data_IF_724040610336
#
_entry.id   IF_724040610336
#
_cell.length_a   1.000
_cell.length_b   1.000
_cell.length_c   1.000
_cell.angle_alpha   90.00
_cell.angle_beta   90.00
_cell.angle_gamma   90.00
#
_symmetry.space_group_name_H-M   'P 1'
#
loop_
_entity.id
_entity.type
_entity.pdbx_description
1 polymer ?
#
# COMPACT_ATOMS: atom_id res chain seq x y z
N UNK A 1 17.41 5.76 24.53
CA UNK A 1 18.69 5.30 24.12
C UNK A 1 19.55 5.70 22.87
N UNK A 2 20.39 5.99 22.67
CA UNK A 2 20.57 6.80 21.83
C UNK A 2 21.33 6.09 20.77
N UNK A 3 20.86 5.71 19.40
CA UNK A 3 21.24 5.40 18.32
C UNK A 3 22.80 5.50 18.21
N UNK A 4 23.73 4.13 18.06
CA UNK A 4 25.18 3.77 17.61
C UNK A 4 25.46 5.36 16.45
N UNK A 5 26.35 5.46 16.64
CA UNK A 5 27.34 6.26 15.37
C UNK A 5 27.53 5.68 14.27
N UNK A 6 27.70 4.57 14.25
CA UNK A 6 27.77 3.80 13.05
C UNK A 6 26.19 3.55 12.48
N UNK A 7 25.39 2.92 13.47
CA UNK A 7 24.16 2.89 13.05
C UNK A 7 23.16 4.31 12.42
N UNK A 8 23.95 5.52 12.62
CA UNK A 8 23.49 7.00 12.38
C UNK A 8 24.09 7.07 10.84
N UNK A 9 25.58 6.87 10.97
CA UNK A 9 26.07 6.88 9.76
C UNK A 9 25.34 6.02 8.42
N UNK A 10 24.99 4.80 8.72
CA UNK A 10 24.54 3.69 8.03
C UNK A 10 23.00 4.48 7.63
N UNK A 11 22.18 4.81 8.42
CA UNK A 11 20.87 5.58 8.41
C UNK A 11 21.22 6.92 7.11
N UNK A 12 21.93 7.71 7.43
CA UNK A 12 22.39 9.03 6.59
C UNK A 12 22.85 8.22 5.10
N UNK A 13 23.59 7.21 4.68
CA UNK A 13 23.68 6.91 3.66
C UNK A 13 22.89 6.30 2.92
N UNK A 14 22.03 5.55 3.57
CA UNK A 14 20.91 4.90 3.34
C UNK A 14 19.60 6.17 2.49
N UNK A 15 19.50 7.21 3.57
CA UNK A 15 18.90 8.20 2.95
C UNK A 15 19.30 8.83 1.99
N UNK A 16 20.45 9.06 1.77
CA UNK A 16 21.37 9.41 0.34
C UNK A 16 20.95 8.30 -1.02
N UNK A 17 21.31 7.34 -0.54
CA UNK A 17 20.98 6.57 -1.65
C UNK A 17 19.23 6.28 -2.23
N UNK A 18 18.64 6.33 -0.98
CA UNK A 18 16.94 6.51 -1.77
C UNK A 18 17.01 8.30 -2.58
N UNK A 19 17.65 9.50 -1.90
CA UNK A 19 17.78 10.46 -2.37
C UNK A 19 17.97 10.54 -4.15
N UNK A 20 19.35 9.86 -4.14
CA UNK A 20 19.36 9.35 -5.58
C UNK A 20 18.51 9.03 -6.70
N UNK A 21 17.77 7.92 -6.23
CA UNK A 21 16.74 7.72 -6.65
C UNK A 21 16.42 8.43 -6.90
N UNK A 22 15.52 8.99 -5.80
CA UNK A 22 14.52 10.55 -6.41
C UNK A 22 14.58 11.31 -7.12
N UNK A 23 16.08 12.11 -7.42
CA UNK A 23 16.50 12.63 -8.44
C UNK A 23 17.40 13.53 -7.64
N UNK A 24 17.91 13.70 -6.69
CA UNK A 24 18.71 14.59 -5.90
C UNK A 24 20.42 14.24 -6.05
N UNK A 25 21.15 15.34 -6.61
CA UNK A 25 22.72 15.40 -6.56
C UNK A 25 23.05 15.11 -4.56
N UNK A 26 23.76 14.00 -4.29
CA UNK A 26 24.06 13.46 -3.42
C UNK A 26 25.47 13.14 -3.10
N UNK A 27 26.17 13.52 -4.14
CA UNK A 27 27.49 12.85 -4.25
C UNK A 27 28.78 13.74 -3.62
N UNK A 28 28.32 15.03 -3.23
CA UNK A 28 29.40 15.89 -2.26
C UNK A 28 28.94 15.52 -0.88
N UNK A 29 27.54 14.79 -0.75
CA UNK A 29 26.90 14.23 0.59
C UNK A 29 27.54 13.26 1.33
N UNK A 30 27.48 12.52 -0.04
CA UNK A 30 27.80 10.91 0.08
C UNK A 30 29.32 10.88 0.75
N UNK A 31 30.45 11.75 0.00
CA UNK A 31 31.89 11.76 -0.09
C UNK A 31 32.00 12.61 1.78
N UNK A 32 31.28 13.30 1.66
CA UNK A 32 31.40 13.93 3.48
C UNK A 32 30.95 12.85 4.39
N UNK A 33 29.83 12.00 4.24
CA UNK A 33 29.21 11.06 5.22
C UNK A 33 30.46 10.23 5.25
N UNK A 34 30.92 9.63 4.38
CA UNK A 34 31.78 8.84 4.67
C UNK A 34 33.50 9.19 5.40
N UNK A 35 34.07 10.26 4.92
CA UNK A 35 34.87 11.35 5.62
C UNK A 35 34.57 11.93 7.40
N UNK A 36 33.28 11.79 7.87
CA UNK A 36 33.16 12.51 8.61
C UNK A 36 33.44 11.57 10.09
N UNK A 37 34.57 11.97 10.97
CA UNK A 37 34.76 11.37 12.19
C UNK A 37 33.64 11.15 12.77
N UNK A 38 33.53 9.80 13.44
CA UNK A 38 32.82 9.01 14.65
C UNK A 38 32.32 10.06 15.90
N UNK A 39 31.19 11.19 15.19
CA UNK A 39 31.02 12.16 15.76
C UNK A 39 28.78 12.21 15.60
N UNK A 40 28.52 12.14 16.99
CA UNK A 40 27.50 12.74 16.79
C UNK A 40 26.76 14.22 16.29
N UNK A 41 28.02 14.81 16.68
CA UNK A 41 27.37 16.43 16.52
C UNK A 41 27.76 16.55 14.80
N UNK A 42 28.99 16.03 14.64
CA UNK A 42 28.91 16.26 12.95
C UNK A 42 28.28 15.51 11.76
N UNK A 43 27.72 14.09 12.39
CA UNK A 43 26.71 13.36 11.39
C UNK A 43 25.79 13.96 12.03
N UNK A 44 24.99 14.84 12.87
CA UNK A 44 23.58 15.40 12.81
C UNK A 44 23.29 16.88 12.18
N UNK A 45 25.11 17.22 11.80
CA UNK A 45 25.18 18.47 11.33
C UNK A 45 24.64 18.62 9.56
N UNK A 46 25.42 17.19 9.56
CA UNK A 46 25.29 16.23 8.24
C UNK A 46 23.52 16.05 7.67
N UNK A 47 23.55 15.45 8.79
CA UNK A 47 21.86 14.92 8.29
C UNK A 47 20.79 15.87 8.61
N UNK A 48 20.99 17.23 9.36
CA UNK A 48 20.32 18.46 9.27
C UNK A 48 19.73 19.22 7.65
N UNK A 49 21.25 18.57 6.72
CA UNK A 49 21.41 19.61 5.40
C UNK A 49 21.00 18.54 4.54
N UNK A 50 21.09 17.21 4.82
CA UNK A 50 20.81 15.98 3.31
C UNK A 50 19.39 16.92 2.60
N UNK A 51 18.05 16.76 3.61
CA UNK A 51 16.97 17.14 3.10
C UNK A 51 16.83 18.06 1.86
N UNK A 52 17.61 19.13 2.04
CA UNK A 52 17.73 20.57 1.29
C UNK A 52 18.54 20.21 0.23
N UNK A 53 19.32 19.23 -0.43
CA UNK A 53 20.25 18.61 -1.49
C UNK A 53 19.11 18.89 -2.69
N UNK A 54 19.55 19.99 -3.76
CA UNK A 54 19.59 20.10 -4.68
C UNK A 54 18.97 19.27 -5.87
N UNK A 55 17.74 19.07 -6.41
CA UNK A 55 17.38 17.90 -7.83
C UNK A 55 18.60 17.95 -8.84
N UNK A 56 18.89 17.10 -9.61
CA UNK A 56 20.48 16.96 -10.53
C UNK A 56 19.36 17.98 -11.22
N UNK A 57 20.30 18.80 -12.35
CA UNK A 57 19.66 19.25 -13.61
C UNK A 57 19.35 18.49 -14.69
N UNK A 58 19.48 17.00 -14.44
CA UNK A 58 19.27 16.37 -15.76
C UNK A 58 17.89 15.35 -15.15
N UNK A 59 17.42 15.90 -13.90
CA UNK A 59 16.04 14.93 -13.18
C UNK A 59 14.67 15.23 -14.64
N UNK A 60 14.02 14.54 -15.39
CA UNK A 60 13.32 14.43 -16.19
C UNK A 60 11.68 14.47 -15.40
N UNK A 61 11.77 14.46 -14.29
CA UNK A 61 10.56 14.26 -13.81
C UNK A 61 10.14 15.31 -12.89
N UNK A 62 8.48 15.51 -12.46
CA UNK A 62 8.34 16.53 -11.55
C UNK A 62 6.80 16.44 -10.61
N UNK A 63 7.89 16.00 -9.38
CA UNK A 63 7.33 15.26 -8.28
C UNK A 63 7.72 16.22 -6.88
N UNK A 64 6.60 16.57 -6.79
CA UNK A 64 6.23 17.91 -5.46
C UNK A 64 5.75 16.99 -4.15
N UNK A 65 5.84 17.75 -3.23
CA UNK A 65 5.62 16.51 -2.05
C UNK A 65 4.53 17.82 -1.37
N UNK A 66 4.14 19.10 -1.81
CA UNK A 66 3.37 19.62 -0.68
C UNK A 66 1.71 19.77 -1.59
N UNK A 67 0.99 19.60 -1.04
CA UNK A 67 -0.32 19.37 -1.65
C UNK A 67 -0.92 19.71 -2.81
N UNK A 68 -0.88 21.58 -2.68
CA UNK A 68 -0.91 22.21 -3.98
C UNK A 68 -0.48 22.18 -4.74
N UNK A 69 1.00 21.85 -4.71
CA UNK A 69 1.56 21.38 -6.12
C UNK A 69 1.32 20.04 -6.35
N UNK A 70 0.85 18.95 -5.78
CA UNK A 70 0.58 17.72 -6.30
C UNK A 70 -0.41 17.87 -6.62
N UNK A 71 -1.47 19.04 -6.23
CA UNK A 71 -3.06 19.08 -6.81
C UNK A 71 -2.53 20.02 -8.64
N UNK A 72 -1.83 20.35 -8.48
CA UNK A 72 -1.40 21.39 -10.04
C UNK A 72 -0.69 20.47 -10.76
N UNK A 73 -0.03 19.42 -10.47
CA UNK A 73 0.69 18.24 -11.18
C UNK A 73 -0.24 17.58 -11.43
N UNK A 74 -1.81 17.67 -11.36
CA UNK A 74 -2.35 16.19 -11.80
C UNK A 74 -3.00 16.42 -13.23
N UNK A 75 -3.79 15.64 -13.70
CA UNK A 75 -4.83 15.69 -14.36
C UNK A 75 -5.79 17.26 -14.46
N UNK A 76 -5.51 17.68 -15.78
CA UNK A 76 -6.82 19.12 -15.63
C UNK A 76 -7.69 18.60 -15.84
N UNK A 77 -8.06 17.41 -16.91
CA UNK A 77 -9.59 16.73 -17.23
C UNK A 77 -9.60 16.03 -15.87
N UNK A 78 -9.13 15.90 -14.90
CA UNK A 78 -9.85 14.59 -14.04
C UNK A 78 -11.21 15.28 -13.17
N UNK A 79 -12.22 14.44 -13.10
CA UNK A 79 -13.14 14.80 -11.90
C UNK A 79 -12.89 15.38 -10.66
N UNK A 80 -12.92 16.96 -10.21
CA UNK A 80 -13.34 17.11 -9.26
C UNK A 80 -14.07 16.94 -8.12
N UNK A 81 -15.00 16.44 -8.07
CA UNK A 81 -16.78 15.92 -7.99
C UNK A 81 -16.53 14.75 -8.24
N UNK A 82 -17.42 13.75 -7.32
CA UNK A 82 -18.08 12.60 -7.44
C UNK A 82 -18.24 11.94 -9.18
N UNK A 83 -17.79 11.12 -9.55
CA UNK A 83 -17.98 10.46 -10.75
C UNK A 83 -19.57 9.70 -10.90
N UNK A 84 -19.79 8.95 -9.97
CA UNK A 84 -21.16 8.00 -9.95
C UNK A 84 -21.52 8.85 -8.61
N UNK A 85 -22.89 8.31 -8.29
CA UNK A 85 -23.69 8.31 -7.32
C UNK A 85 -23.82 6.88 -6.83
N UNK A 86 -23.77 6.07 -5.98
CA UNK A 86 -24.18 5.22 -5.21
C UNK A 86 -25.48 5.45 -4.34
N UNK A 87 -26.18 4.39 -4.66
CA UNK A 87 -27.36 4.25 -3.17
C UNK A 87 -26.52 4.00 -2.30
N UNK A 88 -26.65 4.20 -0.78
CA UNK A 88 -26.51 4.26 0.44
C UNK A 88 -25.51 2.91 1.00
N UNK A 89 -27.14 1.90 0.22
CA UNK A 89 -27.00 0.24 0.39
C UNK A 89 -26.04 -0.54 -0.86
N UNK A 90 -26.02 0.29 -1.61
CA UNK A 90 -25.16 -0.60 -3.01
C UNK A 90 -23.42 0.22 -2.65
N UNK A 91 -22.92 1.18 -2.13
CA UNK A 91 -21.91 1.25 -1.81
C UNK A 91 -21.66 0.69 -0.40
N UNK A 92 -22.10 0.28 0.14
CA UNK A 92 -21.96 -0.52 1.78
C UNK A 92 -21.65 -2.20 1.38
N UNK A 93 -23.08 -2.63 0.10
CA UNK A 93 -22.54 -3.99 -0.23
C UNK A 93 -21.31 -4.47 -1.20
N UNK A 94 -20.79 -3.55 -1.54
CA UNK A 94 -19.64 -2.88 -2.59
C UNK A 94 -18.62 -2.74 -1.61
N UNK A 95 -18.52 -1.77 -0.57
CA UNK A 95 -17.38 -1.92 0.19
C UNK A 95 -17.35 -2.97 0.73
N UNK A 96 -18.28 -3.63 1.70
CA UNK A 96 -18.26 -4.75 2.85
C UNK A 96 -17.65 -5.77 1.70
N UNK A 97 -17.86 -6.00 0.42
CA UNK A 97 -17.09 -7.62 -0.43
C UNK A 97 -16.11 -6.82 -0.76
N UNK A 98 -15.71 -5.82 -0.68
CA UNK A 98 -14.26 -5.41 -1.06
C UNK A 98 -13.15 -5.58 0.46
N UNK A 99 -13.69 -5.02 1.62
CA UNK A 99 -12.83 -5.76 2.14
C UNK A 99 -12.68 -7.10 3.10
N UNK A 100 -13.88 -8.10 2.51
CA UNK A 100 -13.90 -8.87 2.75
C UNK A 100 -13.01 -9.78 1.49
N UNK A 101 -13.06 -9.54 0.44
CA UNK A 101 -11.92 -9.95 -0.54
C UNK A 101 -10.60 -9.74 -0.13
N UNK A 102 -10.36 -8.53 0.40
CA UNK A 102 -9.15 -8.20 1.03
C UNK A 102 -8.91 -8.96 1.58
N UNK A 103 -8.89 -8.99 2.69
CA UNK A 103 -8.96 -10.25 3.54
C UNK A 103 -8.59 -11.18 3.32
N UNK A 104 -9.23 -12.24 2.14
CA UNK A 104 -8.93 -13.63 1.47
C UNK A 104 -7.46 -13.05 0.42
N UNK A 105 -7.36 -12.06 0.28
CA UNK A 105 -6.17 -11.92 -0.69
C UNK A 105 -4.91 -11.93 0.12
N UNK A 106 -4.82 -11.00 1.29
CA UNK A 106 -3.86 -10.97 2.30
C UNK A 106 -3.45 -12.49 2.69
N UNK A 107 -4.69 -13.29 3.17
CA UNK A 107 -4.25 -14.78 3.62
C UNK A 107 -3.87 -15.49 2.94
N UNK A 108 -4.69 -15.17 1.59
CA UNK A 108 -3.18 -16.20 0.73
C UNK A 108 -2.55 -15.89 0.31
N UNK A 109 -1.89 -14.66 0.21
CA UNK A 109 -0.23 -14.22 -0.26
C UNK A 109 0.25 -14.44 1.17
N UNK A 110 0.17 -14.19 2.15
CA UNK A 110 0.91 -14.27 3.64
C UNK A 110 1.93 -15.74 3.70
N UNK A 111 1.28 -16.51 3.21
CA UNK A 111 2.52 -17.99 3.27
C UNK A 111 3.69 -17.62 2.33
N UNK A 112 3.39 -16.86 0.86
CA UNK A 112 4.43 -16.41 0.15
C UNK A 112 5.25 -15.28 0.27
N UNK A 113 4.98 -14.35 0.97
CA UNK A 113 5.03 -13.42 1.05
C UNK A 113 6.97 -13.49 1.49
N UNK A 114 7.62 -13.71 0.52
CA UNK A 114 9.20 -14.21 0.94
C UNK A 114 9.82 -13.93 -0.60
N UNK A 115 9.41 -12.91 -0.86
CA UNK A 115 10.40 -12.39 -2.16
C UNK A 115 10.37 -13.54 -3.85
N UNK A 116 9.07 -13.86 -4.00
CA UNK A 116 9.36 -14.90 -4.81
C UNK A 116 9.10 -14.13 -6.09
N UNK A 117 9.32 -14.29 -7.62
CA UNK A 117 8.99 -14.12 -8.73
C UNK A 117 8.08 -15.01 -8.84
N UNK A 118 6.88 -14.91 -9.81
CA UNK A 118 6.27 -15.56 -10.53
C UNK A 118 7.03 -16.72 -10.94
N UNK A 119 8.11 -16.49 -11.67
CA UNK A 119 8.69 -17.67 -12.59
C UNK A 119 9.14 -19.16 -11.20
N UNK A 120 9.45 -18.33 -10.13
CA UNK A 120 9.75 -18.93 -8.99
C UNK A 120 8.69 -19.59 -8.45
N UNK A 121 7.30 -19.56 -7.81
CA UNK A 121 6.18 -19.91 -7.56
C UNK A 121 5.83 -20.36 -8.69
N UNK A 122 5.81 -20.65 -10.06
CA UNK A 122 5.33 -21.62 -10.96
C UNK A 122 6.01 -22.37 -10.81
N UNK A 123 7.65 -22.57 -10.84
CA UNK A 123 8.38 -23.81 -10.71
C UNK A 123 7.86 -24.67 -10.04
N UNK A 124 7.56 -24.19 -8.25
CA UNK A 124 7.94 -24.94 -6.81
C UNK A 124 6.70 -25.56 -6.98
N UNK A 125 5.27 -24.47 -7.32
CA UNK A 125 4.17 -25.05 -7.24
C UNK A 125 3.39 -25.78 -8.25
N UNK A 126 4.21 -26.13 -9.50
CA UNK A 126 4.16 -27.10 -10.51
C UNK A 126 4.55 -28.63 -10.12
N UNK A 127 5.63 -28.35 -9.08
CA UNK A 127 6.35 -29.64 -8.61
C UNK A 127 5.42 -30.22 -7.88
N UNK A 128 4.86 -29.81 -7.47
CA UNK A 128 3.33 -30.26 -6.46
C UNK A 128 2.38 -30.35 -7.03
N UNK A 129 1.69 -30.07 -8.52
CA UNK A 129 0.56 -30.06 -8.92
C UNK A 129 -0.53 -28.67 -7.98
N UNK A 130 0.03 -27.73 -7.61
CA UNK A 130 -0.53 -26.21 -7.45
C UNK A 130 0.03 -25.38 -8.16
N UNK A 131 -0.16 -25.24 -9.70
CA UNK A 131 0.47 -23.80 -10.08
C UNK A 131 -0.98 -24.55 -11.55
N UNK A 132 -1.93 -22.94 -11.75
CA UNK A 132 -1.69 -22.31 -11.22
C UNK A 132 -2.20 -22.22 -9.62
N UNK A 133 -2.21 -21.05 -8.65
CA UNK A 133 -2.61 -20.65 -7.52
C UNK A 133 -4.34 -20.74 -8.07
N UNK A 134 -5.20 -21.52 -7.18
CA UNK A 134 -6.43 -21.48 -7.27
C UNK A 134 -7.33 -21.89 -5.76
N UNK A 135 -6.61 -21.32 -4.72
CA UNK A 135 -7.28 -21.72 -3.19
C UNK A 135 -5.78 -21.36 -2.11
N UNK A 136 -6.12 -20.95 -1.46
CA UNK A 136 -5.27 -20.77 -0.33
C UNK A 136 -4.24 -21.92 -0.17
N UNK A 137 -2.72 -21.81 0.05
CA UNK A 137 -1.78 -22.82 -0.32
C UNK A 137 -1.73 -23.86 0.63
N UNK A 138 -0.81 -25.00 0.40
CA UNK A 138 -0.51 -26.23 1.29
C UNK A 138 0.47 -26.30 2.01
N UNK A 139 0.24 -26.70 3.18
CA UNK A 139 1.94 -27.13 3.35
C UNK A 139 2.64 -27.94 2.56
N UNK A 140 2.31 -28.79 1.83
CA UNK A 140 3.16 -29.13 0.70
C UNK A 140 3.20 -28.06 -0.54
N UNK A 141 2.61 -27.18 -0.52
CA UNK A 141 3.63 -26.18 -1.57
C UNK A 141 4.61 -25.23 -0.32
N UNK A 142 4.35 -25.12 0.46
CA UNK A 142 5.09 -24.15 1.13
C UNK A 142 6.45 -25.14 1.21
N UNK A 143 6.87 -26.33 1.58
CA UNK A 143 7.77 -27.48 1.71
C UNK A 143 8.40 -27.19 0.29
N UNK A 144 7.41 -27.28 -0.89
CA UNK A 144 8.35 -27.28 -2.28
C UNK A 144 8.80 -25.64 -2.23
N UNK A 145 8.28 -24.92 -1.50
CA UNK A 145 9.08 -23.02 -2.07
C UNK A 145 10.89 -23.01 -0.93
N UNK A 146 10.78 -24.10 -0.09
CA UNK A 146 11.88 -24.10 0.65
C UNK A 146 11.84 -23.15 1.78
N UNK A 147 11.28 -22.09 1.78
CA UNK A 147 11.05 -20.92 2.45
C UNK A 147 9.89 -20.60 2.37
N UNK A 148 9.19 -19.71 3.55
CA UNK A 148 7.55 -20.01 3.75
C UNK A 148 8.10 -18.38 4.41
N UNK A 149 6.78 -17.78 4.86
CA UNK A 149 6.86 -16.70 5.60
C UNK A 149 6.64 -17.25 6.57
N UNK A 150 6.94 -16.70 8.23
CA UNK A 150 7.05 -17.58 9.59
C UNK A 150 5.36 -17.73 10.20
N UNK A 151 5.01 -17.21 9.63
CA UNK A 151 2.95 -17.53 9.16
C UNK A 151 2.69 -18.69 9.25
N UNK A 152 3.46 -19.10 8.15
CA UNK A 152 2.60 -20.59 7.20
C UNK A 152 2.09 -21.68 8.31
N UNK A 153 2.77 -21.81 9.02
CA UNK A 153 2.09 -22.74 10.13
C UNK A 153 0.51 -22.63 10.30
N UNK A 154 -0.03 -20.88 10.33
CA UNK A 154 -1.22 -21.02 10.57
C UNK A 154 -2.13 -20.23 9.17
N UNK A 155 -1.42 -20.53 8.61
CA UNK A 155 -1.92 -19.93 7.56
C UNK A 155 -2.00 -20.65 5.74
N UNK A 156 -1.50 -21.84 5.95
CA UNK A 156 -1.54 -22.37 5.07
C UNK A 156 -2.97 -23.68 4.84
N UNK A 157 -4.04 -23.66 4.00
CA UNK A 157 -4.96 -24.15 4.22
C UNK A 157 -5.38 -25.11 4.83
N UNK A 158 -4.57 -26.11 5.57
CA UNK A 158 -4.68 -27.58 6.26
C UNK A 158 -5.21 -26.92 7.46
N UNK A 159 -4.46 -25.32 7.86
CA UNK A 159 -4.03 -24.79 9.21
C UNK A 159 -5.01 -23.43 9.45
N UNK A 160 -5.39 -22.58 8.30
CA UNK A 160 -6.19 -21.44 8.55
C UNK A 160 -7.13 -21.49 8.97
N UNK A 161 -7.61 -20.88 10.13
CA UNK A 161 -9.01 -21.17 11.14
C UNK A 161 -9.31 -19.98 11.45
N UNK A 162 -8.63 -18.97 11.13
CA UNK A 162 -8.82 -16.88 11.66
C UNK A 162 -7.96 -16.30 10.31
N UNK A 163 -8.76 -14.99 10.43
CA UNK A 163 -7.50 -14.09 10.18
C UNK A 163 -6.42 -13.84 11.16
N UNK A 164 -5.40 -13.74 9.96
CA UNK A 164 -4.47 -13.95 10.82
C UNK A 164 -3.77 -12.58 11.19
N UNK A 165 -3.31 -11.63 11.91
CA UNK A 165 -3.10 -10.40 12.56
C UNK A 165 -1.81 -10.04 11.17
N UNK A 166 -2.59 -9.25 10.79
CA UNK A 166 -1.36 -8.86 9.40
C UNK A 166 -1.35 -7.07 9.54
N UNK A 167 -0.40 -6.28 9.15
CA UNK A 167 -0.07 -4.99 9.00
C UNK A 167 -0.78 -4.29 7.54
N UNK A 168 -1.41 -5.11 6.89
CA UNK A 168 -2.25 -4.53 5.60
C UNK A 168 -3.57 -4.31 6.33
N UNK A 169 -4.14 -5.22 6.69
CA UNK A 169 -5.37 -5.23 7.75
C UNK A 169 -5.08 -4.22 8.80
N UNK A 170 -4.16 -4.19 9.88
CA UNK A 170 -4.41 -3.06 10.83
C UNK A 170 -4.35 -1.71 10.04
N UNK A 171 -4.15 -1.23 9.56
CA UNK A 171 -3.68 -0.29 8.51
C UNK A 171 -5.19 0.21 7.80
N UNK A 172 -5.80 -0.83 7.16
CA UNK A 172 -7.04 -0.33 6.61
C UNK A 172 -7.85 0.04 8.08
N UNK A 173 -8.02 -0.66 9.36
CA UNK A 173 -8.34 -1.34 10.56
C UNK A 173 -8.51 0.63 10.99
N UNK A 174 -7.08 0.60 10.90
CA UNK A 174 -6.85 2.65 10.98
C UNK A 174 -7.08 3.18 10.73
N UNK A 175 -7.34 3.63 9.33
CA UNK A 175 -7.74 4.50 8.42
C UNK A 175 -9.31 4.62 8.85
N UNK A 176 -10.14 3.53 8.96
CA UNK A 176 -11.09 3.30 9.31
C UNK A 176 -11.63 4.27 10.72
N UNK A 177 -11.05 3.76 11.96
CA UNK A 177 -10.57 4.04 12.71
C UNK A 177 -10.73 5.95 13.09
N UNK A 178 -9.78 5.97 12.13
CA UNK A 178 -8.85 7.90 12.01
C UNK A 178 -10.66 8.14 11.43
N UNK A 179 -11.06 7.88 10.74
CA UNK A 179 -12.30 8.13 9.60
C UNK A 179 -13.61 8.39 10.94
N UNK A 180 -13.48 7.81 11.74
CA UNK A 180 -14.42 7.28 12.66
C UNK A 180 -14.68 8.77 13.46
N UNK A 181 -13.21 8.59 14.04
CA UNK A 181 -13.14 9.19 15.28
C UNK A 181 -12.43 10.82 14.57
N UNK A 182 -12.68 11.74 13.85
CA UNK A 182 -11.86 12.98 12.78
C UNK A 182 -12.49 13.06 11.82
N UNK A 183 -13.44 12.19 11.10
CA UNK A 183 -14.08 12.50 9.73
C UNK A 183 -12.76 12.58 9.00
N UNK A 184 -13.44 13.64 7.91
CA UNK A 184 -12.80 13.87 6.02
C UNK A 184 -11.60 14.47 6.70
N UNK A 185 -12.28 15.37 7.73
CA UNK A 185 -11.23 16.43 8.15
C UNK A 185 -9.80 16.48 9.08
N UNK A 186 -9.24 14.77 9.44
CA UNK A 186 -8.29 14.83 10.54
C UNK A 186 -7.24 15.46 10.08
N UNK A 187 -6.50 15.62 11.12
CA UNK A 187 -4.95 16.02 10.71
C UNK A 187 -4.12 15.04 11.13
N UNK A 188 -3.02 15.67 10.66
CA UNK A 188 -1.02 14.58 10.67
C UNK A 188 -0.89 14.39 12.35
N UNK A 189 -1.37 14.82 13.16
CA UNK A 189 -0.87 14.90 14.30
C UNK A 189 -2.36 14.09 15.04
N UNK A 190 -3.41 14.17 14.96
CA UNK A 190 -4.87 13.30 15.09
C UNK A 190 -4.54 11.82 14.73
N UNK A 191 -3.73 11.80 13.60
CA UNK A 191 -3.51 10.09 12.85
C UNK A 191 -2.41 9.91 13.70
N UNK A 192 -1.53 10.26 14.29
CA UNK A 192 -0.02 10.05 15.06
C UNK A 192 -0.32 9.47 15.99
N UNK A 193 -1.32 10.60 17.04
CA UNK A 193 -2.02 10.03 18.01
C UNK A 193 -2.70 8.88 18.23
N UNK A 194 -3.01 8.70 16.86
CA UNK A 194 -4.09 7.42 17.19
C UNK A 194 -3.27 6.08 16.71
N UNK A 195 -1.99 6.13 15.85
CA UNK A 195 -1.49 5.39 15.61
C UNK A 195 -0.48 5.41 17.52
N UNK A 196 -0.04 5.83 18.20
CA UNK A 196 0.84 5.93 19.28
C UNK A 196 0.06 4.69 20.19
N UNK A 197 -1.62 4.65 20.31
CA UNK A 197 -2.25 4.20 20.72
C UNK A 197 -3.03 3.04 20.67
N UNK A 198 -2.93 2.57 18.84
CA UNK A 198 -2.78 1.21 18.23
C UNK A 198 -2.09 0.48 17.93
N UNK A 199 -0.66 1.36 17.20
CA UNK A 199 0.52 0.40 17.15
C UNK A 199 1.32 0.10 17.44
N UNK A 200 2.06 -0.77 17.93
CA UNK A 200 2.80 -1.74 18.00
C UNK A 200 4.37 -1.24 17.35
N UNK A 201 5.41 -0.96 17.90
CA UNK A 201 6.50 -0.76 16.93
C UNK A 201 7.06 -2.16 16.11
N UNK A 202 6.99 -3.10 17.05
CA UNK A 202 7.15 -4.44 16.33
C UNK A 202 6.36 -5.50 15.10
N UNK A 203 5.26 -3.85 14.72
CA UNK A 203 3.92 -4.22 13.58
C UNK A 203 4.50 -3.03 12.75
N UNK A 204 5.54 -2.42 12.58
CA UNK A 204 5.10 -1.19 11.51
C UNK A 204 6.91 -1.76 10.81
N UNK A 205 7.22 -1.14 9.81
CA UNK A 205 8.32 -1.62 8.73
C UNK A 205 8.81 -0.10 8.44
N UNK A 206 10.42 -0.02 7.90
CA UNK A 206 10.70 0.99 7.59
C UNK A 206 10.28 2.74 7.78
N UNK A 207 9.81 3.48 7.06
CA UNK A 207 9.51 4.34 7.54
C UNK A 207 8.39 4.73 8.46
N UNK A 208 7.38 3.72 8.17
CA UNK A 208 6.05 3.66 9.84
C UNK A 208 7.06 3.64 10.94
N UNK A 209 7.90 2.74 10.74
CA UNK A 209 8.71 2.57 12.22
C UNK A 209 9.81 3.64 12.86
N UNK A 210 10.28 4.30 11.67
CA UNK A 210 10.75 5.58 12.13
C UNK A 210 9.96 6.74 12.83
N UNK A 211 8.91 7.39 12.34
CA UNK A 211 7.90 7.86 12.01
C UNK A 211 7.44 7.33 13.48
N UNK A 212 7.04 6.65 13.97
CA UNK A 212 6.57 6.01 15.38
C UNK A 212 7.41 6.82 16.34
N UNK A 213 8.74 6.05 16.09
CA UNK A 213 10.00 6.51 17.22
C UNK A 213 9.66 8.07 17.53
N UNK A 214 9.61 8.63 16.21
CA UNK A 214 9.54 10.48 16.40
C UNK A 214 8.36 10.75 17.17
N UNK A 215 7.44 10.02 17.24
CA UNK A 215 6.28 10.60 17.71
C UNK A 215 6.31 10.26 19.35
N UNK A 216 6.87 8.83 19.10
CA UNK A 216 6.74 8.55 20.86
C UNK A 216 7.91 9.97 21.27
N UNK A 217 8.98 9.88 20.91
CA UNK A 217 9.55 11.12 21.38
C UNK A 217 9.16 12.42 21.61
N UNK A 218 7.87 12.99 20.77
CA UNK A 218 7.68 13.86 21.01
C UNK A 218 6.09 13.77 21.99
N UNK A 219 5.61 12.69 22.06
CA UNK A 219 4.94 12.50 23.18
C UNK A 219 5.27 12.69 24.63
N UNK A 220 6.93 12.26 24.42
CA UNK A 220 7.56 12.32 26.17
C UNK A 220 8.26 14.35 25.83
N UNK A 221 8.12 15.13 24.99
CA UNK A 221 8.17 16.59 24.90
C UNK A 221 9.79 16.44 24.15
N UNK A 222 10.26 15.79 23.76
CA UNK A 222 11.84 15.37 23.31
C UNK A 222 11.62 15.86 21.76
N UNK A 223 10.23 16.16 20.89
CA UNK A 223 10.71 16.19 19.36
C UNK A 223 9.30 17.64 19.51
N UNK A 224 10.19 18.50 19.18
CA UNK A 224 8.66 19.31 18.61
C UNK A 224 8.40 19.53 17.17
N UNK A 225 9.11 19.18 16.95
CA UNK A 225 8.90 19.43 15.39
C UNK A 225 7.11 19.23 14.71
N UNK A 226 6.59 19.85 13.48
CA UNK A 226 5.50 19.46 12.86
C UNK A 226 5.52 18.17 12.57
N UNK A 227 4.46 17.36 12.99
CA UNK A 227 4.42 15.74 11.75
C UNK A 227 4.53 15.85 10.36
N UNK A 228 4.16 16.98 9.90
CA UNK A 228 4.86 17.22 8.54
C UNK A 228 5.94 17.02 8.10
N UNK A 229 6.83 17.69 9.05
CA UNK A 229 8.84 17.37 8.77
C UNK A 229 9.13 16.02 8.60
N UNK A 230 8.70 14.98 9.69
CA UNK A 230 8.73 14.23 10.19
C UNK A 230 9.53 12.94 8.87
N UNK A 231 8.81 12.73 8.25
CA UNK A 231 9.11 11.82 7.13
C UNK A 231 10.32 12.25 5.96
N UNK A 232 10.30 13.52 6.10
CA UNK A 232 11.97 14.59 5.40
C UNK A 232 13.05 14.11 5.89
N UNK A 233 13.03 13.70 6.63
CA UNK A 233 14.46 13.41 8.34
C UNK A 233 14.61 12.18 8.55
N UNK A 234 15.95 11.36 7.77
CA UNK A 234 16.02 10.63 8.09
C UNK A 234 15.42 9.05 7.76
N UNK A 235 14.55 9.42 6.89
CA UNK A 235 13.31 7.97 6.47
C UNK A 235 14.03 7.39 5.32
N UNK A 236 14.79 6.55 5.21
CA UNK A 236 15.14 5.99 3.88
C UNK A 236 13.82 5.47 3.34
N UNK A 237 13.69 4.64 2.10
CA UNK A 237 12.58 4.10 1.52
C UNK A 237 10.80 4.66 1.85
N UNK A 238 11.26 5.85 1.64
CA UNK A 238 9.61 6.58 2.12
C UNK A 238 9.00 6.93 0.21
N UNK A 239 9.16 5.98 -0.45
CA UNK A 239 8.54 5.29 -1.68
C UNK A 239 8.43 4.12 -1.88
N UNK A 240 8.56 3.53 -0.42
CA UNK A 240 7.93 1.82 -0.69
C UNK A 240 6.45 1.76 -0.31
N UNK A 241 5.93 0.56 -0.38
CA UNK A 241 4.33 0.00 -0.02
C UNK A 241 4.00 0.14 1.47
N UNK A 242 4.76 0.91 2.09
CA UNK A 242 4.26 1.07 3.44
C UNK A 242 2.86 1.90 3.61
N UNK A 243 3.43 3.12 2.80
CA UNK A 243 1.95 4.17 2.98
C UNK A 243 0.70 3.91 1.86
N UNK A 244 0.61 2.81 0.63
CA UNK A 244 -0.30 2.68 -0.07
C UNK A 244 -0.82 1.54 0.61
N UNK A 245 -0.40 0.37 1.09
CA UNK A 245 -0.99 -0.76 2.32
C UNK A 245 -2.29 0.44 2.93
N UNK A 246 -2.04 1.24 3.28
CA UNK A 246 -3.37 2.17 4.22
C UNK A 246 -4.18 2.78 3.48
N UNK A 247 -4.11 3.00 1.68
CA UNK A 247 -4.88 3.62 1.03
C UNK A 247 -6.18 2.91 1.14
N UNK A 248 -6.56 1.68 1.13
CA UNK A 248 -8.02 0.89 1.87
C UNK A 248 -9.21 1.45 1.66
N UNK A 249 -8.93 1.82 3.14
CA UNK A 249 -9.87 2.66 3.84
C UNK A 249 -10.35 3.94 3.28
N UNK A 250 -9.38 4.60 2.70
CA UNK A 250 -9.83 5.74 1.97
C UNK A 250 -10.89 6.00 0.76
N UNK A 251 -10.11 4.57 0.06
CA UNK A 251 -10.78 4.42 -1.00
C UNK A 251 -12.48 3.92 -0.65
N UNK A 252 -12.88 2.89 0.25
CA UNK A 252 -13.46 2.50 1.16
C UNK A 252 -14.35 3.79 1.51
N UNK A 253 -13.92 4.38 1.76
CA UNK A 253 -14.80 5.98 2.48
C UNK A 253 -15.38 6.86 1.51
N UNK A 254 -14.76 6.74 -0.02
CA UNK A 254 -15.09 7.21 -0.52
C UNK A 254 -15.58 6.81 -2.24
N UNK A 255 -15.98 5.36 -2.23
CA UNK A 255 -16.56 4.83 -3.65
C UNK A 255 -17.48 5.72 -4.08
N UNK A 256 -17.09 6.17 -5.71
CA UNK A 256 -17.74 7.14 -5.89
C UNK A 256 -16.75 8.48 -6.62
N UNK A 257 -16.24 8.48 -5.59
CA UNK A 257 -15.08 9.82 -5.39
C UNK A 257 -13.63 9.41 -5.04
N UNK A 258 -13.30 9.53 -6.37
CA UNK A 258 -11.87 9.33 -6.53
C UNK A 258 -10.94 10.49 -6.19
N UNK A 259 -11.34 11.52 -6.17
CA UNK A 259 -10.69 13.01 -6.23
C UNK A 259 -10.58 12.74 -4.59
N UNK A 260 -11.41 13.05 -4.01
CA UNK A 260 -11.94 12.84 -2.40
C UNK A 260 -11.07 11.37 -1.46
N UNK A 261 -10.63 10.48 -2.17
CA UNK A 261 -10.13 9.71 -1.72
C UNK A 261 -8.84 9.82 -1.91
N UNK A 262 -7.97 10.08 -2.90
CA UNK A 262 -6.88 10.48 -3.23
C UNK A 262 -6.46 11.59 -2.12
N UNK A 263 -7.08 12.54 -2.14
CA UNK A 263 -6.84 13.95 -0.99
C UNK A 263 -6.69 12.99 0.38
N UNK A 264 -7.50 11.92 0.61
CA UNK A 264 -7.83 11.23 2.59
C UNK A 264 -5.91 10.67 2.39
N UNK A 265 -6.28 9.56 1.11
CA UNK A 265 -4.74 9.13 1.56
C UNK A 265 -3.21 9.85 1.02
N UNK A 266 -3.37 10.83 0.25
CA UNK A 266 -2.17 12.35 0.33
C UNK A 266 -2.14 12.26 1.80
N UNK A 267 -3.33 12.58 2.76
CA UNK A 267 -3.32 13.32 4.22
C UNK A 267 -2.16 12.14 4.72
N UNK A 268 -2.85 11.18 4.98
CA UNK A 268 -2.42 9.80 5.57
C UNK A 268 -0.98 9.77 5.47
N UNK A 269 -0.92 9.64 3.93
CA UNK A 269 0.76 9.29 3.51
C UNK A 269 1.69 9.82 3.70
N UNK A 270 1.19 11.12 3.49
CA UNK A 270 2.12 12.17 3.88
C UNK A 270 2.77 12.20 5.55
N UNK A 271 1.97 11.05 6.30
CA UNK A 271 2.21 11.38 7.58
C UNK A 271 4.28 10.62 7.93
N UNK A 272 4.23 9.72 6.98
CA UNK A 272 5.47 9.04 6.44
C UNK A 272 6.52 8.54 5.48
N UNK A 273 5.70 9.12 4.32
CA UNK A 273 6.24 8.59 2.74
C UNK A 273 5.84 9.80 2.32
N UNK A 274 6.72 10.17 0.51
CA UNK A 274 7.32 10.98 -0.03
C UNK A 274 6.68 10.54 -1.14
N UNK A 275 6.76 11.68 -2.39
CA UNK A 275 6.65 11.37 -3.88
C UNK A 275 6.05 9.68 -4.09
N UNK A 276 6.70 9.05 -4.77
CA UNK A 276 6.13 7.86 -5.49
C UNK A 276 5.57 6.98 -4.60
N UNK A 277 5.90 7.01 -3.09
CA UNK A 277 4.86 6.07 -1.83
C UNK A 277 3.46 6.92 -1.64
N UNK A 278 3.55 8.37 -2.04
CA UNK A 278 2.04 9.15 -1.37
C UNK A 278 1.53 9.08 -2.76
N UNK A 279 2.21 8.85 -3.96
CA UNK A 279 1.78 8.67 -5.40
C UNK A 279 0.69 7.89 -5.09
N UNK A 280 1.62 6.25 -5.46
CA UNK A 280 0.90 4.77 -5.38
C UNK A 280 -0.55 4.81 -4.22
N UNK A 281 -0.08 5.47 -2.85
CA UNK A 281 -1.20 5.32 -2.43
C UNK A 281 -2.30 6.40 -2.60
N UNK A 282 -2.21 7.36 -3.26
CA UNK A 282 -3.33 7.97 -3.64
C UNK A 282 -4.11 7.42 -5.08
N UNK A 283 -3.21 6.45 -5.81
CA UNK A 283 -3.53 5.96 -7.30
C UNK A 283 -4.63 4.67 -6.73
N UNK A 284 -3.72 3.92 -5.54
CA UNK A 284 -4.25 3.23 -4.67
C UNK A 284 -5.97 3.31 -4.44
N UNK A 285 -6.12 4.22 -3.57
CA UNK A 285 -7.54 4.88 -3.33
C UNK A 285 -8.06 5.00 -4.32
N UNK A 286 -7.99 6.28 -5.03
CA UNK A 286 -8.77 6.34 -6.59
C UNK A 286 -9.06 5.15 -7.21
N UNK A 287 -8.15 4.06 -7.72
CA UNK A 287 -8.86 3.06 -8.09
C UNK A 287 -10.26 2.24 -7.49
N UNK A 288 -9.73 1.83 -6.00
CA UNK A 288 -10.53 1.52 -5.10
C UNK A 288 -12.06 1.81 -5.12
N UNK A 289 -12.34 3.78 -5.06
CA UNK A 289 -13.12 4.60 -5.01
C UNK A 289 -13.37 4.30 -6.65
N UNK A 290 -13.47 4.19 -7.89
CA UNK A 290 -13.36 4.10 -8.93
C UNK A 290 -13.69 2.77 -9.77
N UNK A 291 -13.70 1.98 -8.84
CA UNK A 291 -14.44 0.39 -9.04
C UNK A 291 -15.33 0.07 -8.89
N UNK A 292 -16.08 1.05 -8.39
CA UNK A 292 -17.33 0.50 -8.54
C UNK A 292 -18.62 1.49 -9.87
N UNK A 293 -17.64 2.48 -10.48
CA UNK A 293 -18.16 3.00 -11.36
C UNK A 293 -18.25 2.72 -12.81
N UNK A 294 -17.63 2.03 -13.04
CA UNK A 294 -17.37 1.12 -14.93
C UNK A 294 -17.31 -0.24 -14.39
N UNK A 295 -17.79 -1.23 -15.74
CA UNK A 295 -17.68 -2.19 -15.99
C UNK A 295 -16.58 -2.51 -16.78
N UNK A 296 -15.72 -1.68 -17.09
CA UNK A 296 -14.49 -1.84 -17.59
C UNK A 296 -13.03 -1.52 -16.84
N UNK A 297 -12.31 -3.03 -16.90
CA UNK A 297 -11.47 -2.74 -15.95
C UNK A 297 -10.08 -1.85 -15.90
N UNK A 298 -9.83 -1.36 -17.11
CA UNK A 298 -8.87 -0.67 -17.31
C UNK A 298 -9.05 0.84 -16.85
N UNK A 299 -10.43 1.26 -17.35
CA UNK A 299 -10.96 2.68 -17.15
C UNK A 299 -10.96 2.84 -15.51
N UNK A 300 -10.65 1.56 -14.61
CA UNK A 300 -11.03 2.22 -13.37
C UNK A 300 -9.40 2.47 -12.79
N UNK A 301 -8.22 1.74 -13.52
CA UNK A 301 -7.12 2.59 -13.11
C UNK A 301 -6.62 3.81 -14.51
N UNK A 302 -7.34 3.35 -15.38
CA UNK A 302 -7.16 5.07 -16.13
C UNK A 302 -7.57 6.24 -15.13
N UNK A 303 -8.95 6.50 -14.64
CA UNK A 303 -8.93 7.40 -13.51
C UNK A 303 -8.39 7.47 -12.73
N UNK A 304 -8.04 5.74 -12.04
CA UNK A 304 -7.11 6.57 -10.81
C UNK A 304 -5.42 7.31 -11.39
N UNK A 305 -5.34 7.13 -12.22
CA UNK A 305 -4.21 7.80 -12.57
C UNK A 305 -4.16 8.91 -12.93
N UNK A 306 -5.37 9.60 -13.44
CA UNK A 306 -5.47 11.37 -13.36
C UNK A 306 -5.22 12.15 -11.92
N UNK A 307 -5.30 11.20 -10.92
CA UNK A 307 -4.70 11.61 -9.37
C UNK A 307 -3.62 11.71 -8.75
N UNK A 308 -2.86 11.55 -9.80
CA UNK A 308 -1.64 11.54 -9.27
C UNK A 308 -0.85 12.36 -10.20
N UNK A 309 0.57 12.98 -10.08
CA UNK A 309 1.01 14.36 -11.01
C UNK A 309 1.93 13.61 -11.70
N UNK A 310 0.81 14.30 -13.00
CA UNK A 310 1.44 13.21 -14.56
C UNK A 310 2.78 13.82 -15.06
N UNK A 311 3.85 14.35 -14.44
CA UNK A 311 5.33 14.28 -14.80
C UNK A 311 5.68 13.41 -13.80
N UNK A 312 5.10 12.68 -13.13
CA UNK A 312 5.96 12.16 -11.88
C UNK A 312 6.53 10.51 -13.17
N UNK A 313 7.82 9.72 -12.22
CA UNK A 313 7.97 8.21 -12.58
C UNK A 313 6.52 7.32 -12.17
N UNK A 314 6.44 7.22 -11.35
CA UNK A 314 5.20 6.79 -10.90
C UNK A 314 3.92 6.71 -11.76
N UNK A 315 3.23 8.06 -12.35
CA UNK A 315 2.24 7.81 -13.48
C UNK A 315 2.91 7.84 -14.69
N UNK A 316 4.25 7.86 -15.13
CA UNK A 316 4.93 6.77 -16.11
C UNK A 316 4.64 5.72 -16.52
N UNK A 317 5.17 5.00 -15.20
CA UNK A 317 4.84 3.72 -14.70
C UNK A 317 3.49 3.10 -15.47
N UNK A 318 2.36 3.39 -14.50
CA UNK A 318 1.07 3.37 -14.65
C UNK A 318 0.73 3.23 -16.14
N UNK A 319 0.80 4.84 -16.84
CA UNK A 319 0.25 4.32 -18.19
C UNK A 319 0.89 3.48 -18.83
N UNK A 320 2.15 3.02 -18.95
CA UNK A 320 3.36 2.37 -19.52
C UNK A 320 2.71 0.99 -18.99
N UNK A 321 1.61 0.56 -18.14
CA UNK A 321 1.64 -0.73 -17.76
C UNK A 321 -0.05 -0.90 -18.14
N UNK A 322 -1.12 0.43 -18.16
CA UNK A 322 -2.13 0.31 -19.20
C UNK A 322 -1.97 0.03 -20.38
N UNK A 323 -0.80 0.38 -21.32
CA UNK A 323 -0.87 0.16 -22.96
C UNK A 323 -0.32 -1.25 -22.66
N UNK A 324 0.73 -1.63 -22.14
CA UNK A 324 1.16 -2.97 -22.12
C UNK A 324 -0.19 -4.06 -22.40
N UNK A 325 -1.03 -3.83 -21.06
CA UNK A 325 -2.18 -4.48 -20.56
C UNK A 325 -3.26 -4.65 -21.51
N UNK A 326 -3.46 -3.24 -21.79
CA UNK A 326 -4.44 -3.14 -23.09
C UNK A 326 -4.48 -3.68 -24.70
N UNK A 327 -2.80 -3.67 -24.47
CA UNK A 327 -2.22 -4.38 -26.10
C UNK A 327 -2.28 -6.21 -25.69
N UNK A 328 -2.42 -6.39 -24.52
CA UNK A 328 -2.05 -7.56 -24.55
C UNK A 328 -2.87 -9.07 -24.52
N UNK A 329 -3.39 -10.12 -25.26
CA UNK A 329 -4.26 -11.24 -25.06
C UNK A 329 -4.30 -12.00 -24.20
N UNK A 330 -3.20 -12.02 -23.18
CA UNK A 330 -3.34 -12.93 -21.87
C UNK A 330 -2.67 -11.85 -20.90
N UNK A 331 -3.16 -12.76 -19.24
CA UNK A 331 -2.38 -11.98 -18.28
C UNK A 331 -0.57 -12.50 -18.30
N UNK A 332 -0.47 -13.95 -18.58
CA UNK A 332 1.16 -13.98 -18.78
C UNK A 332 1.89 -13.15 -19.86
N UNK A 333 1.49 -12.85 -20.75
CA UNK A 333 2.09 -11.93 -21.97
C UNK A 333 2.04 -10.68 -21.34
N UNK A 334 0.90 -9.90 -20.59
CA UNK A 334 1.18 -9.00 -20.20
C UNK A 334 2.11 -8.71 -18.88
N UNK A 335 1.93 -10.27 -18.01
CA UNK A 335 2.77 -10.12 -16.77
C UNK A 335 4.34 -10.22 -17.00
N UNK A 336 4.22 -10.87 -18.04
CA UNK A 336 6.15 -10.94 -18.87
C UNK A 336 6.77 -9.58 -19.07
N UNK A 337 5.63 -8.56 -20.07
CA UNK A 337 6.05 -7.33 -20.62
C UNK A 337 6.56 -6.67 -19.13
N UNK A 338 5.37 -6.74 -18.08
CA UNK A 338 5.86 -5.91 -16.87
C UNK A 338 6.86 -6.15 -16.61
N UNK A 339 7.00 -7.40 -15.95
CA UNK A 339 8.22 -7.81 -15.08
C UNK A 339 9.59 -7.47 -15.95
N UNK A 340 9.37 -7.76 -17.17
CA UNK A 340 10.46 -7.24 -18.53
C UNK A 340 10.93 -5.81 -17.63
N UNK A 341 10.34 -4.83 -17.64
CA UNK A 341 10.54 -3.47 -17.62
C UNK A 341 10.97 -3.04 -16.09
N UNK A 342 10.22 -3.49 -15.10
CA UNK A 342 10.03 -3.54 -13.80
C UNK A 342 10.71 -4.42 -12.77
N UNK A 343 10.99 -5.56 -13.11
CA UNK A 343 11.38 -6.38 -12.61
C UNK A 343 12.59 -6.38 -11.57
N UNK A 344 13.28 -5.53 -11.71
CA UNK A 344 13.76 -4.73 -11.01
C UNK A 344 14.24 -4.11 -9.47
N UNK A 345 12.73 -3.59 -9.91
CA UNK A 345 12.26 -3.60 -8.36
C UNK A 345 11.84 -4.54 -7.26
N UNK A 346 11.10 -5.36 -7.51
CA UNK A 346 10.66 -6.39 -6.78
C UNK A 346 9.99 -6.77 -5.55
N UNK A 347 10.53 -6.53 -4.31
CA UNK A 347 9.34 -6.86 -3.28
C UNK A 347 9.52 -5.35 -2.67
N UNK A 348 8.02 -4.76 -2.03
CA UNK A 348 7.78 -3.53 -1.66
C UNK A 348 7.90 -2.47 -2.41
N UNK A 349 8.61 -2.96 -3.61
CA UNK A 349 8.85 -0.99 -4.57
C UNK A 349 7.72 -1.27 -5.34
N UNK A 350 6.80 0.17 -5.48
CA UNK A 350 5.64 0.00 -6.28
C UNK A 350 5.08 0.03 -6.85
N UNK A 351 6.75 0.14 -7.93
CA UNK A 351 6.41 0.67 -9.53
C UNK A 351 5.77 -0.88 -10.31
N UNK A 352 6.30 -1.94 -10.41
CA UNK A 352 6.15 -3.35 -10.59
C UNK A 352 4.66 -3.72 -10.27
N UNK A 353 4.58 -3.38 -8.86
CA UNK A 353 3.33 -3.94 -7.89
C UNK A 353 2.06 -3.47 -8.07
N UNK A 354 2.19 -1.75 -8.45
CA UNK A 354 1.41 -0.85 -9.09
C UNK A 354 0.63 -1.17 -10.80
N UNK A 355 1.39 -2.19 -11.16
CA UNK A 355 1.23 -2.35 -12.99
C UNK A 355 0.87 -3.90 -13.01
N UNK A 356 0.93 -4.51 -11.46
CA UNK A 356 0.64 -5.94 -11.60
C UNK A 356 -0.88 -5.56 -11.27
N UNK A 357 -1.67 -5.03 -10.34
CA UNK A 357 -2.79 -4.59 -9.81
C UNK A 357 -3.65 -4.40 -11.46
N UNK A 358 -2.71 -3.58 -12.26
CA UNK A 358 -3.85 -3.65 -13.24
C UNK A 358 -3.94 -4.75 -14.31
N UNK A 359 -3.04 -5.77 -14.38
CA UNK A 359 -2.80 -7.00 -15.29
C UNK A 359 -3.71 -7.72 -14.24
N UNK A 360 -3.81 -7.50 -12.86
CA UNK A 360 -4.89 -8.45 -12.10
C UNK A 360 -6.28 -8.32 -12.58
N UNK A 361 -6.71 -7.29 -11.76
CA UNK A 361 -7.94 -6.91 -12.56
C UNK A 361 -8.71 -6.83 -13.86
N UNK A 362 -7.79 -6.71 -14.99
CA UNK A 362 -8.20 -6.96 -16.00
C UNK A 362 -8.48 -8.35 -16.79
N UNK A 363 -7.86 -9.53 -16.34
CA UNK A 363 -8.06 -10.88 -16.59
C UNK A 363 -8.63 -11.40 -15.93
N UNK A 364 -9.04 -10.96 -14.44
CA UNK A 364 -9.68 -12.02 -13.55
C UNK A 364 -11.03 -11.80 -13.85
N UNK A 365 -11.32 -12.77 -13.96
CA UNK A 365 -12.76 -14.24 -14.17
C UNK A 365 -14.03 -13.42 -13.00
N UNK A 366 -13.50 -13.58 -12.05
CA UNK A 366 -14.23 -13.19 -10.61
C UNK A 366 -13.73 -12.69 -9.39
N UNK A 367 -13.77 -12.38 -7.71
CA UNK A 367 -12.87 -12.22 -7.19
C UNK A 367 -11.68 -13.20 -6.76
N UNK A 368 -12.17 -14.44 -6.78
CA UNK A 368 -11.56 -15.04 -6.44
C UNK A 368 -10.64 -15.81 -7.22
N UNK A 369 -10.80 -15.93 -8.57
CA UNK A 369 -9.74 -15.47 -9.59
C UNK A 369 -8.59 -14.75 -9.35
N UNK A 370 -9.04 -13.47 -9.48
CA UNK A 370 -8.48 -12.44 -9.13
C UNK A 370 -7.09 -12.02 -7.73
N UNK A 371 -7.26 -12.80 -7.16
CA UNK A 371 -6.97 -12.76 -5.96
C UNK A 371 -5.44 -14.02 -5.98
N UNK A 372 -6.17 -14.94 -6.84
CA UNK A 372 -5.09 -15.87 -7.06
C UNK A 372 -4.06 -15.24 -7.89
N UNK A 373 -4.35 -14.80 -9.19
CA UNK A 373 -3.87 -14.22 -10.07
C UNK A 373 -2.85 -12.87 -9.42
N UNK A 374 -3.38 -12.33 -8.23
CA UNK A 374 -2.39 -11.47 -8.26
C UNK A 374 -1.48 -12.16 -7.15
N UNK A 375 -1.92 -12.97 -5.94
CA UNK A 375 -0.72 -13.61 -5.83
C UNK A 375 0.48 -14.16 -6.17
N UNK A 376 0.10 -14.76 -7.27
CA UNK A 376 0.53 -15.92 -8.42
C UNK A 376 2.11 -14.76 -9.47
N UNK A 377 1.74 -13.11 -8.77
CA UNK A 377 2.28 -12.47 -10.06
C UNK A 377 3.72 -12.27 -8.74
N UNK A 378 3.88 -12.81 -8.12
CA UNK A 378 5.12 -12.74 -6.76
C UNK A 378 4.75 -11.09 -6.43
N UNK A 379 6.33 -11.50 -5.64
CA UNK A 379 7.02 -10.04 -4.94
C UNK A 379 6.95 -9.98 -3.57
N UNK A 380 5.67 -8.87 -3.38
CA UNK A 380 4.83 -8.47 -1.91
C UNK A 380 3.26 -9.07 -2.06
N UNK A 381 3.37 -10.57 -1.67
CA UNK A 381 2.45 -11.35 -2.32
C UNK A 381 1.25 -10.90 -1.08
N UNK A 382 1.17 -11.06 0.19
CA UNK A 382 -0.04 -10.61 0.83
C UNK A 382 -0.49 -9.10 0.57
N UNK A 383 0.31 -7.92 0.61
CA UNK A 383 0.02 -6.68 0.55
C UNK A 383 -0.74 -6.33 -0.91
N UNK A 384 -0.25 -6.82 -1.87
CA UNK A 384 -0.65 -6.69 -2.94
C UNK A 384 -1.91 -7.78 -3.37
N UNK A 385 -1.86 -8.57 -2.66
CA UNK A 385 -3.16 -9.52 -2.45
C UNK A 385 -4.74 -8.62 -1.84
N UNK A 386 -4.23 -8.37 -0.65
CA UNK A 386 -4.97 -7.16 0.15
C UNK A 386 -5.44 -6.46 -0.63
N UNK A 387 -5.04 -5.13 -1.09
CA UNK A 387 -5.06 -3.89 -2.14
C UNK A 387 -5.63 -4.48 -3.30
N UNK A 388 -5.58 -5.69 -3.85
CA UNK A 388 -6.46 -6.41 -5.44
C UNK A 388 -7.20 -6.33 -4.65
N UNK A 389 -7.20 -7.25 -3.70
CA UNK A 389 -8.51 -7.69 -3.25
C UNK A 389 -9.94 -6.63 -2.88
N UNK A 390 -9.30 -5.47 -2.19
CA UNK A 390 -10.53 -4.19 -2.17
C UNK A 390 -10.64 -3.94 -3.10
N UNK A 391 -9.95 -3.77 -4.47
CA UNK A 391 -10.50 -3.56 -5.58
C UNK A 391 -11.41 -4.35 -6.79
N UNK A 392 -10.65 -5.62 -6.60
CA UNK A 392 -11.89 -7.13 -6.97
C UNK A 392 -13.04 -6.76 -6.44
N UNK A 393 -13.05 -6.78 -5.22
CA UNK A 393 -14.60 -6.82 -4.45
C UNK A 393 -15.44 -5.94 -4.69
N UNK A 394 -14.89 -4.48 -4.79
CA UNK A 394 -15.68 -3.12 -5.01
C UNK A 394 -16.41 -3.22 -6.78
N UNK A 395 -15.13 -3.61 -7.24
CA UNK A 395 -15.42 -3.92 -9.10
C UNK A 395 -16.81 -4.82 -9.03
N UNK A 396 -16.67 -6.73 -8.78
CA UNK A 396 -17.40 -7.27 -8.79
C UNK A 396 -18.49 -7.14 -8.48
N UNK A 397 -18.87 -6.81 -7.42
CA UNK A 397 -19.50 -6.43 -6.22
C UNK A 397 -20.26 -7.79 -5.84
N UNK A 398 -21.13 -8.34 -4.82
CA UNK A 398 -21.54 -9.07 -4.04
C UNK A 398 -21.83 -10.42 -4.83
N UNK A 399 -21.48 -11.55 -4.37
CA UNK A 399 -21.82 -12.63 -4.50
C UNK A 399 -20.95 -13.14 -5.96
N UNK A 400 -19.36 -12.26 -5.81
CA UNK A 400 -18.49 -12.77 -6.91
C UNK A 400 -17.22 -13.14 -6.17
N UNK A 401 -17.72 -13.79 -4.96
CA UNK A 401 -16.45 -14.41 -4.08
C UNK A 401 -17.12 -15.68 -4.10
N UNK A 402 -16.67 -16.80 -4.20
CA UNK A 402 -16.81 -18.20 -3.43
C UNK A 402 -16.93 -18.30 -2.06
N UNK A 403 -18.26 -18.78 -1.43
CA UNK A 403 -18.03 -19.26 0.42
C UNK A 403 -17.03 -20.07 0.72
N UNK A 404 -15.89 -20.79 -0.07
CA UNK A 404 -14.68 -21.50 0.25
C UNK A 404 -13.58 -20.61 0.97
N UNK A 405 -13.72 -19.14 0.29
CA UNK A 405 -12.78 -18.23 0.70
C UNK A 405 -12.81 -17.42 2.23
N UNK A 406 -14.00 -17.58 2.46
CA UNK A 406 -14.40 -17.01 3.91
C UNK A 406 -14.61 -18.23 5.19
N UNK A 407 -15.62 -19.34 4.73
CA UNK A 407 -15.48 -20.24 5.84
C UNK A 407 -14.73 -20.90 6.41
N UNK A 408 -12.93 -20.85 6.28
CA UNK A 408 -11.58 -20.93 7.42
C UNK A 408 -11.83 -20.07 7.93
N UNK A 409 -11.95 -19.00 8.34
CA UNK A 409 -11.82 -17.68 9.06
C UNK A 409 -13.31 -18.30 10.68
N UNK A 410 -13.96 -18.67 9.96
CA UNK A 410 -14.96 -18.79 11.22
C UNK A 410 -15.74 -17.98 11.77
N UNK A 411 -15.66 -16.62 10.96
CA UNK A 411 -15.79 -15.30 11.48
C UNK A 411 -14.74 -14.80 12.66
N UNK A 412 -13.51 -15.03 12.90
CA UNK A 412 -12.73 -14.87 13.88
C UNK A 412 -11.87 -13.99 12.93
N UNK A 413 -11.51 -12.71 13.64
CA UNK A 413 -10.62 -11.80 13.10
C UNK A 413 -9.59 -11.71 14.21
N UNK A 414 -8.15 -11.38 14.14
CA UNK A 414 -7.25 -11.16 14.68
C UNK A 414 -6.09 -9.93 14.38
N UNK A 415 -5.63 -8.92 15.52
CA UNK A 415 -5.27 -7.94 14.63
C UNK A 415 -4.21 -7.87 15.82
N UNK A 416 -3.36 -7.07 15.25
CA UNK A 416 -1.85 -6.44 16.91
C UNK A 416 -2.31 -4.96 17.07
N UNK A 417 -3.43 -4.74 16.93
CA UNK A 417 -4.14 -3.23 17.29
C UNK A 417 -4.03 -2.70 18.55
N UNK A 418 -3.34 -2.72 19.65
CA UNK A 418 -3.16 -2.93 21.35
C UNK A 418 -4.94 -2.65 21.70
N UNK A 419 -6.01 -1.35 20.77
CA UNK A 419 -7.33 -1.48 21.78
C UNK A 419 -8.20 -1.44 20.56
N UNK A 420 -8.11 -2.19 19.88
CA UNK A 420 -9.59 -3.34 18.62
C UNK A 420 -9.55 -4.37 19.63
N UNK A 421 -10.84 -3.80 20.28
CA UNK A 421 -11.54 -5.34 20.57
C UNK A 421 -12.17 -6.04 19.79
N UNK A 422 -12.55 -5.83 18.68
CA UNK A 422 -13.66 -6.65 17.74
C UNK A 422 -13.07 -7.69 17.32
N UNK A 423 -13.54 -9.18 17.08
CA UNK A 423 -12.98 -9.95 16.78
C UNK A 423 -13.77 -10.70 15.57
N UNK A 424 -15.06 -10.28 15.33
CA UNK A 424 -16.26 -10.64 14.14
C UNK A 424 -15.60 -10.21 12.79
N UNK A 425 -15.34 -11.09 12.32
CA UNK A 425 -14.71 -10.35 10.77
C UNK A 425 -16.37 -9.85 10.07
N UNK A 426 -17.23 -10.53 10.16
CA UNK A 426 -18.62 -10.13 9.48
C UNK A 426 -18.88 -8.62 10.32
N UNK A 427 -18.57 -8.57 11.81
CA UNK A 427 -19.05 -7.10 12.48
C UNK A 427 -18.05 -5.96 11.87
N UNK A 428 -16.55 -6.41 11.73
CA UNK A 428 -16.23 -5.89 11.58
C UNK A 428 -16.00 -5.00 9.71
N UNK A 429 -16.59 -6.08 8.92
CA UNK A 429 -16.83 -5.95 7.80
C UNK A 429 -17.85 -4.83 7.57
N UNK A 430 -19.28 -4.99 8.39
CA UNK A 430 -19.87 -4.18 8.97
C UNK A 430 -19.79 -2.63 8.65
N UNK A 431 -18.95 -2.51 9.95
CA UNK A 431 -18.23 -1.41 10.38
C UNK A 431 -17.59 -0.32 9.41
N UNK A 432 -16.59 -1.94 8.49
CA UNK A 432 -16.07 -0.80 7.08
C UNK A 432 -17.31 -0.15 6.49
N UNK A 433 -18.17 -1.33 6.10
CA UNK A 433 -19.35 -1.10 4.69
C UNK A 433 -20.00 0.49 4.94
N UNK A 434 -19.93 0.91 6.07
CA UNK A 434 -20.96 2.22 6.95
C UNK A 434 -19.50 3.58 6.43
N UNK A 435 -18.40 3.14 5.90
CA UNK A 435 -17.84 4.59 6.02
C UNK A 435 -18.68 5.48 4.33
N UNK A 436 -18.62 5.16 3.60
CA UNK A 436 -19.54 5.80 2.86
C UNK A 436 -20.51 7.02 3.64
N UNK A 437 -21.31 6.20 4.18
CA UNK A 437 -22.29 7.07 4.13
C UNK A 437 -21.99 7.83 5.60
N UNK A 438 -20.99 7.51 6.33
CA UNK A 438 -20.22 7.83 7.27
C UNK A 438 -19.61 9.74 6.90
N UNK A 439 -18.67 9.30 5.40
CA UNK A 439 -18.17 10.79 5.03
C UNK A 439 -19.40 11.50 4.45
N UNK A 440 -20.19 10.64 3.94
CA UNK A 440 -20.53 11.70 2.89
C UNK A 440 -21.81 12.77 4.19
N UNK A 441 -22.01 12.09 5.42
CA UNK A 441 -22.72 13.00 5.94
C UNK A 441 -22.07 14.22 6.31
N UNK A 442 -20.75 14.22 6.57
CA UNK A 442 -19.83 15.22 6.71
C UNK A 442 -19.69 16.14 6.03
N UNK A 443 -19.57 16.32 4.60
CA UNK A 443 -19.60 16.95 3.94
C UNK A 443 -20.50 18.14 3.50
#
# INVERSE_FOLDING_TARGET
>A
MIMSIDALRTLILDTLDAMETQGHDVAAARAEAAALPPSYDALTALAARIGDLPMRDDWPCVEPVAWQDVLAEMDPARATAPIATLSDDEAAARVREGFLVSVCGCELGKPLEINATLEFLREKLSAVGEWPIADYVTERAMAACGRAHPSAAVTTRENLAYVVPDDDINYTLLGMLNLEQHGRNFTLRQLADLWLHQLSPGWTWGPERVVLLRMTAASMGWDSDDPASWAAWLNPRDEWCGAMIRADAYGFACVGDPASAAELAFRDASLTHRRTGVYGTMFAAAAIAAAACTDDPLEVFEIASQYVPQRSRFCRVVRTALDIVSGSTGFMEAYEKIHGLYGQYGHCRIFQESATLINTLRFAADSGDGICRQVMQGNDTDSYGCTAGSILGVFFGPGRLEPRWLAPFRDALRTSLAAFWETSLAATADRIARLPGRIARQA
#
